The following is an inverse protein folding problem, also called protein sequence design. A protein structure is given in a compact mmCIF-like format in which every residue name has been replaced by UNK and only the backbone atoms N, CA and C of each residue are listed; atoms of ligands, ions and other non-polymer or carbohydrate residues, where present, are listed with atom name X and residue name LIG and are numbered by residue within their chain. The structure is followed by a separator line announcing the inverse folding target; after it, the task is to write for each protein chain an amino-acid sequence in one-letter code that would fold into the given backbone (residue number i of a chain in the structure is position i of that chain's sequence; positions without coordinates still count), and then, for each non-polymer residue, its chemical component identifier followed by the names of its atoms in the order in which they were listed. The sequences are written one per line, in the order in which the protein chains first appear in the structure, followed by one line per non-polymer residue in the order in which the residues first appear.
data_IF_897820019367
#
_entry.id   IF_897820019367
#
_cell.length_a   1.000
_cell.length_b   1.000
_cell.length_c   1.000
_cell.angle_alpha   90.00
_cell.angle_beta   90.00
_cell.angle_gamma   90.00
#
_symmetry.space_group_name_H-M   'P 1'
#
loop_
_entity.id
_entity.type
_entity.pdbx_description
1 polymer ?
#
# COMPACT_ATOMS: atom_id res chain seq x y z
N UNK A 1 1.60 18.05 24.01
CA UNK A 1 1.87 16.49 25.14
C UNK A 1 0.74 15.16 23.48
N UNK A 2 2.30 14.67 23.74
CA UNK A 2 1.81 13.63 22.55
C UNK A 2 0.40 13.04 22.96
N UNK A 3 -0.52 12.55 21.78
CA UNK A 3 -1.85 12.11 22.12
C UNK A 3 -2.00 10.91 22.36
N UNK A 4 -2.19 10.32 23.29
CA UNK A 4 -2.03 8.88 24.37
C UNK A 4 -2.83 8.25 23.43
N UNK A 5 -3.21 7.62 22.19
CA UNK A 5 -4.21 7.11 22.18
C UNK A 5 -3.20 5.51 21.44
N UNK A 6 -3.92 4.89 21.26
CA UNK A 6 -3.41 3.27 20.72
C UNK A 6 -3.35 3.67 19.24
N UNK A 7 -2.30 3.22 18.33
CA UNK A 7 -1.81 3.66 16.93
C UNK A 7 -2.93 2.15 16.21
N UNK A 8 -3.91 2.90 15.49
CA UNK A 8 -4.68 1.72 14.39
C UNK A 8 -3.34 1.36 13.60
N UNK A 9 -3.08 -0.04 13.51
CA UNK A 9 -1.94 -0.35 12.49
C UNK A 9 -2.87 -1.08 11.60
N UNK A 10 -3.10 -1.27 10.02
CA UNK A 10 -3.33 -2.46 8.91
C UNK A 10 -2.14 -3.47 9.18
N UNK A 11 -2.44 -4.29 9.01
CA UNK A 11 -1.68 -5.55 9.20
C UNK A 11 -0.91 -6.03 8.14
N UNK A 12 -1.67 -5.23 7.06
CA UNK A 12 -1.21 -5.94 5.29
C UNK A 12 -1.60 -4.87 4.24
N UNK A 13 -0.71 -4.03 3.65
CA UNK A 13 -1.07 -3.50 2.64
C UNK A 13 0.17 -3.80 1.92
N UNK A 14 -0.07 -3.63 0.97
CA UNK A 14 0.78 -3.88 -0.92
C UNK A 14 1.06 -2.28 -1.34
N UNK A 15 1.91 -1.72 -1.33
CA UNK A 15 1.96 -1.01 -2.84
C UNK A 15 2.90 -0.72 -3.80
N UNK A 16 2.13 -0.68 -4.90
CA UNK A 16 2.37 -0.91 -6.05
C UNK A 16 2.77 0.24 -7.37
N UNK A 17 3.72 0.14 -7.85
CA UNK A 17 3.50 0.77 -9.52
C UNK A 17 2.77 0.48 -10.25
N UNK A 18 2.53 1.09 -11.24
CA UNK A 18 1.75 0.92 -12.63
C UNK A 18 2.48 -0.22 -13.31
N UNK A 19 1.71 -1.07 -13.68
CA UNK A 19 2.18 -1.62 -15.05
C UNK A 19 2.76 -1.14 -16.14
N UNK A 20 3.94 -0.86 -16.67
CA UNK A 20 4.02 -0.36 -17.46
C UNK A 20 5.56 -0.80 -18.47
N UNK A 21 5.57 -0.41 -19.83
CA UNK A 21 6.95 -0.87 -20.43
C UNK A 21 7.99 -0.97 -20.18
N UNK A 22 8.17 0.08 -19.01
CA UNK A 22 10.05 0.66 -18.41
C UNK A 22 9.83 -0.34 -16.73
N UNK A 23 8.83 -0.40 -16.39
CA UNK A 23 8.46 -0.97 -15.30
C UNK A 23 7.24 -2.20 -15.32
N UNK A 24 7.68 -3.50 -16.09
CA UNK A 24 6.18 -4.67 -16.91
C UNK A 24 6.24 -5.20 -15.04
N UNK A 25 4.95 -5.67 -14.64
CA UNK A 25 4.16 -6.61 -14.19
C UNK A 25 5.02 -8.07 -14.41
N UNK A 26 5.17 -8.97 -13.60
CA UNK A 26 5.47 -10.43 -13.96
C UNK A 26 4.14 -11.43 -14.05
N UNK A 27 3.34 -10.57 -13.33
CA UNK A 27 1.65 -11.26 -13.22
C UNK A 27 0.72 -10.80 -13.07
N UNK A 28 -0.01 -11.01 -12.49
CA UNK A 28 -2.03 -10.40 -12.84
C UNK A 28 -2.13 -10.20 -11.19
N UNK A 29 -2.50 -8.59 -11.16
CA UNK A 29 -2.99 -8.59 -9.57
C UNK A 29 -4.46 -7.89 -9.98
N UNK A 30 -5.31 -8.58 -8.56
CA UNK A 30 -6.64 -8.09 -9.01
C UNK A 30 -6.82 -6.90 -8.20
N UNK A 31 -7.55 -5.66 -8.60
CA UNK A 31 -7.02 -4.16 -8.19
C UNK A 31 -6.78 -3.54 -8.81
N UNK A 32 -6.81 -2.00 -8.00
CA UNK A 32 -6.55 -0.67 -8.91
C UNK A 32 -5.35 -0.90 -9.81
N UNK A 33 -4.69 0.01 -11.25
CA UNK A 33 -3.91 -0.37 -11.93
C UNK A 33 -2.29 0.54 -11.54
N UNK A 34 -2.49 1.11 -10.03
CA UNK A 34 -1.39 1.31 -9.27
C UNK A 34 -1.88 1.26 -7.63
N UNK A 35 -1.10 1.29 -6.43
CA UNK A 35 -1.00 1.93 -5.40
C UNK A 35 0.17 2.48 -4.50
N UNK A 36 0.34 3.57 -5.33
CA UNK A 36 1.65 4.12 -4.62
C UNK A 36 1.49 4.27 -3.15
N UNK A 37 2.75 4.75 -2.56
CA UNK A 37 2.98 4.80 -1.24
C UNK A 37 2.42 6.05 -0.55
N UNK A 38 2.30 6.98 -1.93
CA UNK A 38 1.37 8.52 -1.41
C UNK A 38 0.07 8.10 -1.38
N UNK A 39 -0.79 7.27 -2.80
CA UNK A 39 -2.10 7.09 -2.75
C UNK A 39 -2.79 6.01 -1.55
N UNK A 40 -1.81 4.82 -0.92
CA UNK A 40 -1.83 4.18 0.41
C UNK A 40 -2.17 5.24 1.88
N UNK A 41 -1.43 6.53 1.49
CA UNK A 41 -0.87 7.18 2.93
C UNK A 41 -2.58 7.74 2.94
N UNK A 42 -2.62 8.56 1.68
CA UNK A 42 -4.24 9.55 1.80
C UNK A 42 -5.01 8.41 1.96
N UNK A 43 -4.84 7.20 1.56
CA UNK A 43 -6.31 6.18 1.54
C UNK A 43 -6.33 5.90 3.74
N UNK A 44 -5.08 5.61 4.01
CA UNK A 44 -5.13 5.55 5.17
C UNK A 44 -5.81 6.80 6.10
N UNK A 45 -5.22 7.74 5.70
CA UNK A 45 -6.01 9.13 6.32
C UNK A 45 -7.55 8.97 6.39
N UNK A 46 -7.94 8.58 5.36
CA UNK A 46 -9.51 9.02 5.20
C UNK A 46 -9.82 7.94 5.78
N UNK A 47 -9.28 7.12 6.38
CA UNK A 47 -9.93 6.17 7.58
C UNK A 47 -9.42 5.45 8.42
N UNK A 48 -8.74 7.01 9.00
CA UNK A 48 -8.28 7.20 10.79
C UNK A 48 -7.02 6.15 10.77
N UNK A 49 -6.40 5.15 9.82
CA UNK A 49 -5.98 4.28 9.73
C UNK A 49 -3.84 4.99 10.29
N UNK A 50 -3.46 4.80 11.54
CA UNK A 50 -2.13 5.52 11.89
C UNK A 50 -0.97 5.02 10.86
N UNK A 51 -0.66 3.69 10.59
CA UNK A 51 0.02 3.50 9.91
C UNK A 51 -0.25 1.65 9.52
N UNK A 52 0.97 0.97 8.61
CA UNK A 52 0.30 -0.27 8.23
C UNK A 52 1.67 -1.06 8.09
N UNK A 53 1.78 -2.68 8.10
CA UNK A 53 3.05 -3.26 7.56
C UNK A 53 3.33 -3.97 5.79
N UNK A 54 4.13 -2.53 5.46
CA UNK A 54 3.99 -2.67 4.01
C UNK A 54 4.52 -4.64 3.53
N UNK A 55 3.72 -5.04 2.97
CA UNK A 55 4.04 -6.62 2.65
C UNK A 55 4.43 -6.24 1.22
N UNK A 56 5.35 -7.23 0.65
CA UNK A 56 5.79 -7.45 -0.41
C UNK A 56 4.69 -7.94 -1.67
N UNK A 57 4.79 -7.11 -2.95
CA UNK A 57 3.69 -7.72 -3.56
C UNK A 57 4.66 -8.44 -4.71
N UNK A 58 4.85 -9.73 -4.10
CA UNK A 58 5.66 -10.44 -4.79
C UNK A 58 5.17 -11.23 -6.10
N UNK A 59 3.58 -11.68 -6.27
CA UNK A 59 2.62 -11.81 -7.47
C UNK A 59 3.06 -11.14 -8.69
N UNK A 60 3.82 -9.69 -8.36
CA UNK A 60 3.51 -8.83 -9.92
C UNK A 60 5.06 -8.49 -9.93
N UNK A 61 6.32 -8.47 -8.90
CA UNK A 61 7.65 -8.53 -8.79
C UNK A 61 8.45 -10.15 -8.99
N UNK A 62 8.19 -10.67 -8.57
CA UNK A 62 8.79 -11.83 -8.39
C UNK A 62 9.64 -12.07 -7.49
#
# INVERSE_FOLDING_TARGET
MPNNSTPIIDCQVHAYEANTPENPWVGELTGPPEVTGEQMVEAMDAVGVDGALLISPYRIYG
#
